data_IF_607773224979
#
_entry.id   IF_607773224979
#
_cell.length_a   1.000
_cell.length_b   1.000
_cell.length_c   1.000
_cell.angle_alpha   90.00
_cell.angle_beta   90.00
_cell.angle_gamma   90.00
#
_symmetry.space_group_name_H-M   'P 1'
#
loop_
_entity.id
_entity.type
_entity.pdbx_description
1 polymer ?
#
# COMPACT_ATOMS: atom_id res chain seq x y z
N UNK A 1 1.52 -8.30 -1.12
CA UNK A 1 2.38 -7.78 -0.16
C UNK A 1 3.63 -7.85 -0.73
N UNK A 2 3.52 -8.26 -1.71
CA UNK A 2 4.76 -7.52 -2.67
C UNK A 2 5.01 -6.48 -3.67
N UNK A 3 4.25 -5.72 -3.43
CA UNK A 3 3.95 -3.90 -3.88
C UNK A 3 4.45 -2.92 -2.75
N UNK A 4 4.56 -3.71 -1.82
CA UNK A 4 4.74 -2.28 -0.67
C UNK A 4 5.99 -1.70 -0.58
N UNK A 5 6.86 -2.71 -1.33
CA UNK A 5 8.86 -1.67 -1.57
C UNK A 5 8.20 -0.68 -2.97
N UNK A 6 7.79 -1.74 -3.57
CA UNK A 6 8.01 -0.69 -5.07
C UNK A 6 6.65 0.13 -5.34
N UNK A 7 5.79 0.97 -4.15
CA UNK A 7 4.84 1.57 -3.91
C UNK A 7 5.43 3.12 -4.10
N UNK A 8 6.40 2.95 -2.42
CA UNK A 8 7.31 3.94 -1.84
C UNK A 8 8.55 4.70 -2.38
N UNK A 9 9.17 3.91 -3.25
CA UNK A 9 10.29 4.18 -4.48
C UNK A 9 11.31 5.21 -3.58
N UNK A 10 12.05 4.18 -2.80
CA UNK A 10 13.06 4.99 -2.05
C UNK A 10 14.43 4.06 -1.48
N UNK A 11 13.40 3.07 -0.99
CA UNK A 11 14.40 2.16 -0.49
C UNK A 11 14.88 1.09 -1.31
N UNK A 12 15.93 -0.14 -1.72
CA UNK A 12 16.23 -1.26 -1.59
C UNK A 12 15.94 -2.14 -0.55
N UNK A 13 15.52 -3.49 -0.99
CA UNK A 13 15.59 -4.72 0.57
C UNK A 13 16.78 -4.78 1.41
N UNK A 14 18.19 -4.60 0.63
CA UNK A 14 19.11 -4.14 1.23
C UNK A 14 18.66 -3.20 2.44
N UNK A 15 18.56 -1.80 1.91
CA UNK A 15 18.97 -0.56 2.96
C UNK A 15 17.65 -0.97 4.01
N UNK A 16 16.70 -1.24 3.56
CA UNK A 16 15.42 -1.88 4.87
C UNK A 16 15.93 -2.79 5.37
N UNK A 17 16.84 -3.88 5.28
CA UNK A 17 17.23 -5.15 5.94
C UNK A 17 18.31 -4.30 7.20
N UNK A 18 18.93 -3.20 6.79
CA UNK A 18 20.05 -2.48 7.47
C UNK A 18 19.19 -1.92 8.70
N UNK A 19 18.24 -1.14 8.09
CA UNK A 19 18.12 -0.02 8.99
C UNK A 19 17.10 -1.06 9.88
N UNK A 20 16.22 -2.11 9.45
CA UNK A 20 15.24 -2.94 10.82
C UNK A 20 16.64 -4.03 11.73
N UNK A 21 18.43 -3.91 11.26
CA UNK A 21 18.98 -4.79 11.83
C UNK A 21 18.91 -5.88 11.27
N UNK A 22 17.84 -6.86 10.01
CA UNK A 22 17.72 -7.79 10.09
C UNK A 22 18.74 -8.49 8.74
N UNK A 23 18.57 -9.88 8.61
CA UNK A 23 19.30 -10.26 7.12
C UNK A 23 18.12 -9.75 6.02
N UNK A 24 19.00 -9.24 5.08
CA UNK A 24 17.80 -9.08 3.75
C UNK A 24 16.94 -10.18 3.09
N UNK A 25 16.81 -11.71 3.43
CA UNK A 25 16.16 -12.54 2.97
C UNK A 25 15.18 -12.80 4.15
N UNK A 26 15.17 -12.29 5.16
CA UNK A 26 14.32 -11.62 5.86
C UNK A 26 12.95 -10.67 5.78
N UNK A 27 14.02 -9.68 5.06
CA UNK A 27 13.09 -8.67 4.05
C UNK A 27 11.63 -9.54 2.77
N UNK A 28 12.90 -10.33 2.38
CA UNK A 28 12.82 -10.70 1.18
C UNK A 28 10.92 -11.60 1.51
N UNK A 29 11.47 -12.48 2.36
CA UNK A 29 10.40 -13.17 2.95
C UNK A 29 9.13 -12.91 3.49
N UNK A 30 9.09 -11.54 4.17
CA UNK A 30 8.10 -10.82 4.41
C UNK A 30 7.59 -10.30 3.26
N UNK A 31 8.35 -9.62 1.92
CA UNK A 31 7.10 -9.01 0.92
C UNK A 31 7.16 -9.92 -0.25
N UNK A 32 6.92 -10.86 0.17
CA UNK A 32 6.45 -12.30 -0.75
C UNK A 32 5.53 -13.38 -0.22
N UNK A 33 5.33 -12.64 1.44
CA UNK A 33 4.00 -12.89 2.09
C UNK A 33 4.18 -14.21 3.01
N UNK A 34 5.77 -14.73 2.89
CA UNK A 34 6.10 -16.26 3.17
C UNK A 34 6.37 -16.18 4.72
N UNK A 35 6.15 -15.05 5.50
CA UNK A 35 6.46 -14.72 6.83
C UNK A 35 5.65 -13.34 7.21
N UNK A 36 4.71 -13.32 8.24
CA UNK A 36 3.96 -12.46 8.62
C UNK A 36 4.79 -11.54 9.75
N UNK A 37 5.08 -10.38 9.32
CA UNK A 37 5.90 -9.08 10.44
C UNK A 37 4.88 -9.10 11.84
N UNK A 38 5.76 -8.92 12.28
CA UNK A 38 4.94 -8.66 14.03
C UNK A 38 4.18 -7.37 13.84
N UNK A 39 3.47 -7.02 14.84
CA UNK A 39 3.00 -5.83 15.13
C UNK A 39 4.40 -4.51 15.66
N UNK A 40 5.08 -5.09 16.13
CA UNK A 40 6.39 -4.48 16.36
C UNK A 40 6.99 -3.92 15.23
N UNK A 41 7.60 -4.80 14.54
CA UNK A 41 7.77 -4.98 13.12
C UNK A 41 7.32 -3.75 11.99
N UNK A 42 5.68 -4.16 11.91
CA UNK A 42 4.84 -2.73 11.43
C UNK A 42 5.45 -1.08 11.53
N UNK A 43 5.38 -1.09 13.29
CA UNK A 43 5.43 -0.01 13.53
C UNK A 43 6.89 0.71 12.83
N UNK A 44 7.83 -0.09 12.95
CA UNK A 44 9.24 0.13 12.40
C UNK A 44 9.10 0.05 11.14
N UNK A 45 8.80 -0.68 10.48
CA UNK A 45 8.68 -0.22 8.42
C UNK A 45 7.71 1.61 8.50
N UNK A 46 6.33 1.02 9.46
CA UNK A 46 6.05 2.49 9.31
C UNK A 46 6.42 3.85 9.39
N UNK A 47 7.49 3.87 10.49
CA UNK A 47 8.69 5.22 11.09
C UNK A 47 9.39 4.89 9.29
N UNK A 48 10.07 3.87 8.95
CA UNK A 48 11.12 3.57 7.67
C UNK A 48 10.17 4.15 6.83
N UNK A 49 8.96 4.02 6.69
CA UNK A 49 8.14 4.50 4.69
C UNK A 49 7.88 5.90 5.50
N UNK A 50 7.62 6.50 6.69
CA UNK A 50 7.13 8.05 6.97
C UNK A 50 5.47 7.52 6.98
N UNK A 51 4.80 6.87 7.46
CA UNK A 51 3.49 6.31 7.00
C UNK A 51 2.52 5.80 8.32
N UNK A 52 1.99 5.40 8.06
CA UNK A 52 1.06 5.10 9.29
C UNK A 52 1.12 3.32 9.14
N UNK A 53 1.31 2.60 10.48
CA UNK A 53 1.37 1.32 10.74
C UNK A 53 0.16 0.13 9.50
N UNK A 54 -1.30 0.67 9.76
CA UNK A 54 -2.12 0.90 9.24
C UNK A 54 -2.55 0.49 7.91
N UNK A 55 -1.39 1.46 7.36
CA UNK A 55 -1.08 1.77 5.97
C UNK A 55 -0.40 0.62 5.27
N UNK A 56 0.03 -0.60 5.71
CA UNK A 56 0.00 -1.67 5.51
C UNK A 56 -0.67 -3.01 5.25
N UNK A 57 -2.23 -2.68 6.37
CA UNK A 57 -3.31 -3.61 6.51
C UNK A 57 -4.26 -3.10 5.74
N UNK A 58 -4.39 -1.70 5.29
CA UNK A 58 -5.74 -1.14 4.53
C UNK A 58 -5.82 -1.54 3.28
N UNK A 59 -4.76 -1.78 2.72
CA UNK A 59 -4.45 -2.34 1.01
C UNK A 59 -4.93 -3.66 1.19
N UNK A 60 -5.53 -5.07 2.14
CA UNK A 60 -6.05 -6.13 2.17
C UNK A 60 -7.51 -5.94 3.04
N UNK A 61 -7.97 -4.96 3.17
CA UNK A 61 -9.07 -4.53 3.89
C UNK A 61 -9.93 -4.76 3.04
N UNK A 62 -11.19 -5.19 3.36
CA UNK A 62 -12.51 -4.94 2.82
C UNK A 62 -13.39 -4.11 3.21
N UNK A 63 -13.37 -3.21 3.78
CA UNK A 63 -13.74 -2.07 4.40
C UNK A 63 -13.90 -1.09 3.43
N UNK A 64 -14.94 -0.83 3.59
CA UNK A 64 -15.23 0.23 2.27
C UNK A 64 -14.23 1.91 2.61
N UNK A 65 -14.42 2.25 4.03
CA UNK A 65 -13.71 3.20 4.38
C UNK A 65 -12.00 3.42 4.23
N UNK A 66 -11.52 1.74 4.03
CA UNK A 66 -9.99 1.83 3.94
C UNK A 66 -9.57 1.89 2.67
N UNK A 67 -10.71 1.40 1.36
CA UNK A 67 -10.74 1.21 0.08
C UNK A 67 -10.55 3.00 -0.43
N UNK A 68 -11.68 3.52 0.36
CA UNK A 68 -11.41 4.65 0.22
C UNK A 68 -10.47 5.72 0.47
N UNK A 69 -9.49 5.24 1.10
CA UNK A 69 -8.46 5.94 1.58
C UNK A 69 -7.48 5.91 0.73
N UNK A 70 -7.21 4.06 0.21
CA UNK A 70 -6.20 3.71 -0.47
C UNK A 70 -6.74 4.42 -2.00
N UNK A 71 -7.58 4.51 -2.39
CA UNK A 71 -7.98 5.09 -3.58
C UNK A 71 -7.41 6.81 -3.32
N UNK A 72 -8.31 7.49 -2.71
CA UNK A 72 -7.29 8.70 -2.51
C UNK A 72 -5.77 8.60 -2.37
N UNK A 73 -5.13 8.04 -1.76
CA UNK A 73 -3.63 8.03 -2.02
C UNK A 73 -3.53 7.59 -3.77
N UNK A 74 -3.51 6.93 -4.27
CA UNK A 74 -3.52 6.68 -5.37
C UNK A 74 -3.84 7.75 -6.56
N UNK A 75 -5.07 8.40 -6.29
CA UNK A 75 -5.27 9.46 -6.77
C UNK A 75 -4.45 10.73 -6.70
N UNK A 76 -3.71 11.20 -5.70
CA UNK A 76 -2.85 12.15 -5.26
C UNK A 76 -1.70 11.86 -6.09
N UNK A 77 -1.10 10.53 -6.36
CA UNK A 77 -0.23 10.41 -7.57
C UNK A 77 0.18 10.98 -9.05
N UNK A 78 -1.31 10.92 -9.23
CA UNK A 78 -1.75 10.84 -10.75
C UNK A 78 -1.86 12.49 -11.03
N UNK A 79 -1.70 12.85 -12.48
CA UNK A 79 -1.98 14.39 -12.99
C UNK A 79 -3.30 14.54 -13.23
N UNK A 80 -3.99 15.84 -13.44
CA UNK A 80 -5.55 16.57 -13.57
C UNK A 80 -6.11 15.24 -14.64
N UNK A 81 -5.75 15.02 -15.51
CA UNK A 81 -6.17 14.31 -16.60
C UNK A 81 -6.20 12.96 -16.47
N UNK A 82 -5.38 11.97 -15.98
CA UNK A 82 -5.37 10.75 -15.83
C UNK A 82 -6.54 10.77 -14.48
N UNK A 83 -6.40 11.53 -13.68
CA UNK A 83 -7.04 12.15 -12.32
C UNK A 83 -8.47 11.71 -12.36
N UNK A 84 -8.76 12.60 -13.64
CA UNK A 84 -10.55 12.89 -14.19
C UNK A 84 -11.09 11.38 -15.20
N UNK A 85 -9.94 10.76 -15.80
CA UNK A 85 -10.12 9.25 -16.01
C UNK A 85 -10.71 8.34 -15.09
N UNK A 86 -9.54 8.37 -14.44
CA UNK A 86 -10.39 7.77 -12.97
C UNK A 86 -11.86 7.55 -12.60
N UNK A 87 -12.03 9.14 -12.30
CA UNK A 87 -13.02 9.58 -12.08
C UNK A 87 -14.42 8.57 -12.65
N UNK A 88 -14.68 9.47 -14.11
CA UNK A 88 -15.02 9.17 -14.97
C UNK A 88 -15.53 7.17 -14.68
N UNK A 89 -14.60 5.99 -14.61
CA UNK A 89 -14.70 5.16 -14.59
C UNK A 89 -15.79 4.67 -13.62
N UNK A 90 -15.03 5.22 -12.26
CA UNK A 90 -15.39 4.87 -11.26
C UNK A 90 -17.03 5.63 -10.81
N UNK A 91 -17.51 6.22 -11.84
CA UNK A 91 -18.95 6.83 -11.94
C UNK A 91 -19.67 5.74 -12.84
N UNK A 92 -18.97 5.67 -13.78
CA UNK A 92 -19.90 4.21 -14.91
C UNK A 92 -19.85 2.70 -14.04
N UNK A 93 -19.33 2.46 -13.70
CA UNK A 93 -19.05 1.22 -12.52
C UNK A 93 -20.48 1.28 -11.39
N UNK A 94 -20.44 2.46 -11.21
CA UNK A 94 -20.97 2.82 -9.58
C UNK A 94 -23.02 2.76 -10.27
N UNK A 95 -22.73 3.54 -11.79
CA UNK A 95 -24.25 3.77 -12.14
C UNK A 95 -24.70 2.75 -12.67
N UNK A 96 -23.88 1.37 -13.20
CA UNK A 96 -24.08 0.07 -13.67
C UNK A 96 -25.04 -0.72 -12.35
N UNK A 97 -24.34 -0.59 -10.93
CA UNK A 97 -25.18 -1.54 -10.00
C UNK A 97 -26.43 -0.55 -9.41
N UNK A 98 -26.48 0.63 -9.95
CA UNK A 98 -27.87 0.77 -9.73
C UNK A 98 -29.15 0.35 -10.28
N UNK A 99 -28.69 0.10 -11.60
CA UNK A 99 -29.64 -0.21 -12.36
C UNK A 99 -29.92 -2.00 -12.66
N UNK A 100 -29.94 -2.44 -10.70
CA UNK A 100 -30.08 -4.05 -10.86
C UNK A 100 -30.93 -4.19 -9.47
#
# INVERSE_FOLDING_TARGET
>A
MDELLAVRGVLTQEQVAEQLGIGNEAVSRMERGLVMPTVARLMELADIFECDAADFLTGASSRTSDQAKYLAQLLAKLNGHDRATVIEIVERLASRQARR
#
